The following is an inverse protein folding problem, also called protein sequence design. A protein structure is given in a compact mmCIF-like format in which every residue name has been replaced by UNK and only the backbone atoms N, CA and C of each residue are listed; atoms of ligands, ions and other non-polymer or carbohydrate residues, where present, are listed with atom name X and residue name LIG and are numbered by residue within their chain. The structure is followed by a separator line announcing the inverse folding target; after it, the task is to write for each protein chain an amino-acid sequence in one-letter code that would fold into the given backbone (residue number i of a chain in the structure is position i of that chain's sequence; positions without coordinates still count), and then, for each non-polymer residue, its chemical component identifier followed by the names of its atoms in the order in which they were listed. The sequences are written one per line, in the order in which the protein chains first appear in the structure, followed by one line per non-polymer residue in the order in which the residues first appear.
data_IF_154211165059
#
_entry.id   IF_154211165059
#
_cell.length_a   1.000
_cell.length_b   1.000
_cell.length_c   1.000
_cell.angle_alpha   90.00
_cell.angle_beta   90.00
_cell.angle_gamma   90.00
#
_symmetry.space_group_name_H-M   'P 1'
#
loop_
_entity.id
_entity.type
_entity.pdbx_description
1 polymer ?
#
# COMPACT_ATOMS: atom_id res chain seq x y z
N UNK A 1 1.84 28.82 -62.11
CA UNK A 1 2.92 27.95 -62.38
C UNK A 1 3.54 27.07 -61.48
N UNK A 2 3.64 26.04 -62.17
CA UNK A 2 4.30 24.35 -61.16
C UNK A 2 5.49 24.46 -60.33
N UNK A 3 5.09 24.39 -59.30
CA UNK A 3 5.95 24.53 -58.06
C UNK A 3 7.07 22.93 -58.35
N UNK A 4 8.45 23.33 -58.22
CA UNK A 4 9.21 21.96 -58.10
C UNK A 4 9.78 21.85 -56.72
N UNK A 5 10.26 20.89 -56.56
CA UNK A 5 10.48 20.66 -55.18
C UNK A 5 12.07 19.83 -55.35
N UNK A 6 12.87 20.56 -54.90
CA UNK A 6 14.53 19.57 -54.84
C UNK A 6 14.27 18.62 -54.11
N UNK A 7 14.97 17.27 -54.49
CA UNK A 7 14.68 16.28 -54.14
C UNK A 7 16.05 15.36 -54.05
N UNK A 8 16.54 14.89 -53.14
CA UNK A 8 18.14 13.68 -53.28
C UNK A 8 17.60 12.95 -53.03
N UNK A 9 18.50 11.89 -53.83
CA UNK A 9 18.71 10.36 -53.81
C UNK A 9 19.89 10.00 -54.30
N UNK A 10 20.99 9.74 -52.98
CA UNK A 10 22.23 9.66 -53.06
C UNK A 10 23.31 11.13 -53.20
N UNK A 11 23.97 10.66 -54.35
CA UNK A 11 24.72 12.76 -54.70
C UNK A 11 24.08 13.04 -56.06
N UNK A 12 22.70 12.21 -56.03
CA UNK A 12 21.97 13.44 -57.57
C UNK A 12 20.91 14.11 -56.83
N UNK A 13 20.94 15.23 -57.58
CA UNK A 13 19.30 16.25 -57.39
C UNK A 13 18.67 16.15 -58.34
N UNK A 14 17.68 16.16 -58.19
CA UNK A 14 16.61 16.26 -59.18
C UNK A 14 15.42 17.01 -58.68
N UNK A 15 14.89 18.09 -59.74
CA UNK A 15 13.48 19.01 -59.67
C UNK A 15 12.28 17.56 -60.11
N UNK A 16 11.11 17.60 -58.86
CA UNK A 16 10.17 16.96 -59.06
C UNK A 16 8.76 17.59 -58.82
N UNK A 17 7.91 17.40 -59.42
CA UNK A 17 7.05 18.33 -58.64
C UNK A 17 5.78 17.63 -57.75
N UNK A 18 6.22 16.69 -57.04
CA UNK A 18 5.80 15.97 -56.04
C UNK A 18 6.28 16.66 -54.65
N UNK A 19 5.41 16.76 -53.81
CA UNK A 19 6.40 17.45 -52.49
C UNK A 19 7.43 16.87 -51.69
N UNK A 20 8.57 17.12 -51.29
CA UNK A 20 9.09 16.92 -50.15
C UNK A 20 8.30 16.50 -48.87
N UNK A 21 8.23 15.15 -48.97
CA UNK A 21 7.94 14.56 -47.74
C UNK A 21 8.44 15.06 -46.11
N UNK A 22 9.55 15.08 -45.99
CA UNK A 22 10.68 15.81 -45.13
C UNK A 22 10.52 17.27 -44.95
N UNK A 23 10.32 18.05 -45.61
CA UNK A 23 9.84 19.29 -45.85
C UNK A 23 8.86 19.50 -45.17
N UNK A 24 7.25 18.86 -45.68
CA UNK A 24 6.12 18.81 -45.02
C UNK A 24 5.93 18.29 -43.98
N UNK A 25 6.96 17.45 -43.52
CA UNK A 25 7.05 16.80 -41.99
C UNK A 25 7.54 18.11 -41.28
N UNK A 26 8.45 18.56 -41.56
CA UNK A 26 8.96 19.88 -40.41
C UNK A 26 8.55 21.32 -40.38
N UNK A 27 7.31 21.49 -41.57
CA UNK A 27 6.55 22.36 -41.26
C UNK A 27 5.11 22.20 -40.18
N UNK A 28 5.14 20.61 -40.57
CA UNK A 28 3.67 19.90 -39.61
C UNK A 28 4.43 20.24 -38.42
N UNK A 29 5.68 19.84 -37.76
CA UNK A 29 5.80 19.81 -36.35
C UNK A 29 6.67 21.20 -35.81
N UNK A 30 6.34 22.33 -36.64
CA UNK A 30 6.47 23.46 -36.42
C UNK A 30 5.26 24.12 -35.98
N UNK A 31 4.41 23.54 -36.74
CA UNK A 31 2.57 24.06 -36.76
C UNK A 31 1.50 22.98 -35.50
N UNK A 32 2.31 22.04 -34.98
CA UNK A 32 2.55 21.16 -33.65
C UNK A 32 1.78 22.49 -32.40
N UNK A 33 0.77 22.47 -31.73
CA UNK A 33 0.27 23.26 -30.47
C UNK A 33 0.81 22.68 -29.21
N UNK A 34 1.17 23.60 -28.33
CA UNK A 34 1.39 23.55 -26.94
C UNK A 34 0.13 22.40 -26.24
N UNK A 35 -0.61 22.95 -26.43
CA UNK A 35 -2.08 21.89 -25.62
C UNK A 35 -2.03 20.75 -26.37
N UNK A 36 -1.41 20.04 -27.87
CA UNK A 36 -1.61 18.86 -28.44
C UNK A 36 -0.56 17.99 -27.31
N UNK A 37 0.70 18.61 -27.27
CA UNK A 37 1.97 18.05 -26.68
C UNK A 37 1.48 17.64 -25.08
N UNK A 38 0.53 18.27 -24.55
CA UNK A 38 0.27 18.23 -23.33
C UNK A 38 -0.85 17.59 -22.88
N UNK A 39 -1.55 17.14 -23.66
CA UNK A 39 -2.48 16.16 -23.77
C UNK A 39 -2.03 14.66 -24.39
N UNK A 40 -1.12 15.06 -25.43
CA UNK A 40 -0.56 13.39 -25.60
C UNK A 40 0.54 13.28 -24.64
N UNK A 41 1.16 13.91 -24.01
CA UNK A 41 2.18 13.32 -22.65
C UNK A 41 1.64 13.01 -21.19
N UNK A 42 0.00 13.25 -21.76
CA UNK A 42 -0.93 12.77 -20.49
C UNK A 42 -1.61 11.04 -20.84
N UNK A 43 -1.45 11.50 -22.26
CA UNK A 43 -2.06 10.13 -22.29
C UNK A 43 -1.39 8.71 -22.74
N UNK A 44 0.07 9.30 -23.19
CA UNK A 44 1.14 8.58 -22.93
C UNK A 44 1.56 7.74 -21.27
N UNK A 45 1.34 9.11 -20.36
CA UNK A 45 1.44 8.36 -19.03
C UNK A 45 0.03 7.47 -18.36
N UNK A 46 -0.94 7.72 -19.25
CA UNK A 46 -2.21 6.94 -18.54
C UNK A 46 -1.76 5.80 -19.38
N UNK A 47 -1.50 5.41 -20.33
CA UNK A 47 -1.12 3.75 -21.00
C UNK A 47 0.15 3.70 -20.23
N UNK A 48 0.57 4.02 -19.56
CA UNK A 48 2.18 3.21 -19.00
C UNK A 48 1.91 2.91 -17.53
N UNK A 49 0.46 3.24 -17.70
CA UNK A 49 0.04 3.27 -15.80
C UNK A 49 -0.92 2.20 -15.74
N UNK A 50 -1.15 1.09 -14.80
CA UNK A 50 -2.19 0.31 -14.63
C UNK A 50 -2.97 0.54 -12.95
N UNK A 51 -1.94 1.38 -12.26
CA UNK A 51 -1.92 1.03 -10.99
C UNK A 51 -2.26 -0.40 -10.14
N UNK A 52 -2.45 -0.01 -8.60
CA UNK A 52 -2.18 -1.76 -8.03
C UNK A 52 -1.79 -1.42 -6.79
N UNK A 53 -0.76 -1.69 -6.92
CA UNK A 53 0.21 -1.88 -5.17
C UNK A 53 0.61 -0.08 -5.02
N UNK A 54 0.20 0.73 -5.49
CA UNK A 54 0.50 2.00 -5.22
C UNK A 54 -1.03 3.01 -5.70
N UNK A 55 -1.64 3.80 -5.05
CA UNK A 55 -2.50 4.57 -5.19
C UNK A 55 -1.60 5.96 -6.23
N UNK A 56 -2.20 6.05 -7.35
CA UNK A 56 -1.72 6.70 -8.55
C UNK A 56 -2.55 8.33 -8.89
N UNK A 57 -1.62 9.45 -8.62
CA UNK A 57 -2.20 10.50 -8.90
C UNK A 57 -1.01 11.58 -10.17
N UNK A 58 -1.77 11.29 -10.96
CA UNK A 58 -1.01 12.41 -12.05
C UNK A 58 -1.54 13.75 -12.50
N UNK A 59 -0.26 14.49 -12.34
CA UNK A 59 -0.23 15.67 -12.34
C UNK A 59 -1.25 16.67 -11.25
N UNK A 60 -1.69 15.90 -10.13
CA UNK A 60 -2.00 16.66 -9.06
C UNK A 60 -1.49 17.41 -8.40
N UNK A 61 -1.24 18.81 -8.12
CA UNK A 61 -0.55 19.84 -7.23
C UNK A 61 -1.03 20.03 -6.14
N UNK A 62 -2.34 19.93 -5.82
CA UNK A 62 -3.38 20.37 -4.69
C UNK A 62 -3.47 19.50 -3.74
N UNK A 63 -2.64 19.37 -2.49
CA UNK A 63 -2.30 19.04 -1.51
C UNK A 63 -3.81 18.12 -1.23
N UNK A 64 -4.52 18.65 -1.40
CA UNK A 64 -5.97 18.95 -0.73
C UNK A 64 -6.93 17.99 -1.29
N UNK A 65 -6.39 17.51 -2.56
CA UNK A 65 -6.99 16.18 -3.53
C UNK A 65 -6.45 14.68 -3.44
N UNK A 66 -5.39 15.26 -2.81
CA UNK A 66 -4.53 13.64 -2.14
C UNK A 66 -4.89 13.40 -0.82
N UNK A 67 -5.37 12.45 -0.73
CA UNK A 67 -5.94 11.41 0.69
C UNK A 67 -4.88 11.76 1.56
N UNK A 68 -5.09 11.61 2.89
CA UNK A 68 -4.22 11.33 4.34
C UNK A 68 -4.99 9.79 4.81
N UNK A 69 -3.77 8.81 4.20
CA UNK A 69 -4.46 7.39 4.74
C UNK A 69 -3.17 6.81 4.57
N UNK A 70 -3.18 5.52 5.24
CA UNK A 70 -2.64 4.70 5.30
C UNK A 70 -1.81 4.04 3.87
N UNK A 71 -2.73 3.79 3.08
CA UNK A 71 -2.08 3.61 1.39
C UNK A 71 -0.97 4.26 0.92
N UNK A 72 -0.09 3.50 -0.26
CA UNK A 72 1.81 3.71 -0.45
C UNK A 72 0.58 4.90 -1.71
N UNK A 73 1.08 6.02 -2.13
CA UNK A 73 0.89 6.34 -3.04
C UNK A 73 2.33 6.78 -3.83
N UNK A 74 2.01 7.06 -5.65
CA UNK A 74 2.50 7.32 -6.32
C UNK A 74 2.32 8.86 -6.22
N UNK A 75 3.11 9.99 -6.96
CA UNK A 75 2.13 10.91 -7.25
C UNK A 75 3.21 11.49 -8.52
N UNK A 76 2.52 11.63 -9.58
CA UNK A 76 3.60 12.19 -10.92
C UNK A 76 3.59 13.33 -11.19
N UNK A 77 4.71 14.28 -11.30
CA UNK A 77 3.98 15.48 -11.48
C UNK A 77 4.78 15.75 -13.14
N UNK A 78 4.27 17.32 -12.86
CA UNK A 78 5.03 17.87 -14.72
C UNK A 78 5.90 18.55 -14.62
N UNK A 79 6.62 18.45 -13.78
CA UNK A 79 8.29 18.96 -13.55
C UNK A 79 9.03 18.55 -12.16
N UNK A 80 10.28 18.64 -11.80
CA UNK A 80 10.64 18.55 -10.62
C UNK A 80 10.51 19.87 -10.10
N UNK A 81 9.91 20.01 -9.02
CA UNK A 81 9.35 20.92 -8.18
C UNK A 81 9.65 20.60 -6.50
N UNK A 82 10.69 20.66 -5.75
CA UNK A 82 10.85 20.22 -4.89
C UNK A 82 10.17 21.28 -3.27
N UNK A 83 9.79 22.63 -3.97
CA UNK A 83 9.12 23.09 -2.88
C UNK A 83 7.36 22.99 -2.71
N UNK A 84 7.01 21.77 -4.03
CA UNK A 84 5.20 21.55 -3.80
C UNK A 84 5.66 20.29 -3.16
N UNK A 85 6.53 19.15 -3.31
CA UNK A 85 6.81 18.21 -3.18
C UNK A 85 6.53 18.39 -1.24
N UNK A 86 7.74 18.82 -0.94
CA UNK A 86 7.75 19.02 0.47
C UNK A 86 6.03 19.96 1.29
N UNK A 87 5.60 20.65 0.54
CA UNK A 87 4.26 20.99 0.75
C UNK A 87 3.34 20.31 0.57
N UNK A 88 3.15 19.57 -0.11
CA UNK A 88 2.14 18.04 -0.28
C UNK A 88 2.46 17.11 0.91
N UNK A 89 3.89 17.04 1.35
CA UNK A 89 4.46 16.21 2.57
C UNK A 89 3.78 16.54 4.01
N UNK A 90 3.89 18.01 3.53
CA UNK A 90 3.49 18.72 4.93
C UNK A 90 2.18 19.10 5.49
N UNK A 91 1.77 19.12 4.48
CA UNK A 91 -0.28 19.51 4.59
C UNK A 91 -1.30 18.45 3.22
N UNK A 92 -2.33 18.23 3.81
CA UNK A 92 -3.70 18.05 3.14
C UNK A 92 -4.83 18.96 3.18
N UNK A 93 -4.80 19.94 2.11
CA UNK A 93 -4.97 21.65 1.92
C UNK A 93 -4.97 22.33 3.61
N UNK A 94 -6.02 22.44 4.14
CA UNK A 94 -5.31 23.48 5.54
C UNK A 94 -5.16 22.28 6.39
N UNK A 95 -4.93 21.58 6.62
CA UNK A 95 -5.06 20.85 8.08
C UNK A 95 -3.33 20.04 8.04
N UNK A 96 -2.44 20.05 8.46
CA UNK A 96 -1.39 19.13 8.63
C UNK A 96 -1.18 17.50 8.12
N UNK A 97 -0.13 16.73 7.58
CA UNK A 97 -0.43 15.53 6.69
C UNK A 97 0.04 14.30 7.85
N UNK A 98 -0.89 13.84 8.16
CA UNK A 98 -0.37 12.50 9.55
C UNK A 98 0.68 11.85 8.80
N UNK A 99 -0.07 11.16 7.64
CA UNK A 99 0.73 9.78 6.96
C UNK A 99 1.86 10.05 5.77
N UNK A 100 2.82 11.23 6.30
CA UNK A 100 3.80 11.79 5.41
C UNK A 100 4.62 10.62 4.43
N UNK A 101 4.68 9.14 5.28
CA UNK A 101 5.75 8.31 4.88
C UNK A 101 4.80 7.70 3.63
N UNK A 102 3.90 7.89 3.05
CA UNK A 102 3.11 6.90 2.28
C UNK A 102 3.00 7.63 0.88
N UNK A 103 3.55 8.69 0.84
CA UNK A 103 3.90 9.59 -0.46
C UNK A 103 4.82 9.46 -1.82
N UNK A 104 4.93 8.95 -2.49
CA UNK A 104 6.47 8.92 -3.19
C UNK A 104 5.77 9.66 -4.27
N UNK A 105 7.00 10.37 -4.89
CA UNK A 105 7.41 11.29 -6.43
C UNK A 105 7.63 10.94 -7.53
N UNK A 106 7.29 10.73 -8.80
CA UNK A 106 7.82 10.55 -9.76
C UNK A 106 7.94 11.59 -10.88
N UNK A 107 8.91 12.35 -11.30
CA UNK A 107 8.50 13.25 -12.38
C UNK A 107 9.68 13.37 -13.62
N UNK A 108 9.70 14.21 -14.53
CA UNK A 108 10.56 14.45 -15.62
C UNK A 108 11.72 14.45 -15.55
N UNK A 109 13.00 14.16 -15.71
CA UNK A 109 14.16 14.54 -16.03
C UNK A 109 14.25 15.07 -17.03
N UNK A 110 14.54 16.55 -16.48
CA UNK A 110 14.40 18.05 -17.52
C UNK A 110 15.65 17.79 -19.04
N UNK A 111 16.77 16.57 -18.53
CA UNK A 111 17.64 16.47 -19.78
C UNK A 111 16.75 15.36 -20.97
N UNK A 112 16.19 15.26 -20.79
CA UNK A 112 15.03 14.04 -21.74
C UNK A 112 14.22 14.77 -22.14
N UNK A 113 13.77 16.07 -21.79
CA UNK A 113 13.04 16.95 -22.40
C UNK A 113 12.35 17.02 -23.71
N UNK A 114 13.80 18.20 -24.06
CA UNK A 114 14.07 17.96 -25.39
C UNK A 114 13.49 17.20 -26.47
N UNK A 115 14.33 16.19 -26.50
CA UNK A 115 14.59 14.88 -27.10
C UNK A 115 13.09 14.12 -27.19
N UNK A 116 11.78 14.09 -26.10
CA UNK A 116 10.74 13.74 -26.11
C UNK A 116 9.91 14.57 -26.54
N UNK A 117 10.23 16.02 -26.50
CA UNK A 117 9.09 17.12 -27.30
C UNK A 117 9.07 16.63 -28.94
N UNK A 118 10.46 16.74 -28.99
CA UNK A 118 10.57 16.58 -30.66
C UNK A 118 10.06 15.09 -31.35
N UNK A 119 10.25 14.33 -30.26
CA UNK A 119 9.73 12.77 -30.71
C UNK A 119 7.93 12.46 -30.74
N UNK A 120 7.22 14.07 -29.85
CA UNK A 120 5.97 14.03 -30.10
C UNK A 120 5.34 14.84 -30.95
N UNK A 121 6.74 16.08 -31.34
CA UNK A 121 5.88 17.01 -32.16
C UNK A 121 5.89 16.08 -33.96
N UNK A 122 7.24 14.73 -33.84
CA UNK A 122 7.36 14.24 -35.16
C UNK A 122 5.79 13.27 -35.42
N UNK A 123 5.66 12.52 -34.38
CA UNK A 123 4.33 11.94 -34.27
C UNK A 123 3.19 12.43 -34.57
N UNK A 124 2.88 13.87 -33.73
CA UNK A 124 1.81 13.88 -34.02
C UNK A 124 1.57 14.89 -35.78
N UNK A 125 2.69 15.21 -35.99
CA UNK A 125 3.33 16.02 -37.57
C UNK A 125 2.71 14.80 -38.65
N UNK A 126 3.09 13.65 -38.33
CA UNK A 126 2.60 12.37 -39.51
C UNK A 126 1.61 12.34 -38.93
N UNK A 127 0.80 12.57 -37.99
CA UNK A 127 -0.69 12.24 -38.00
C UNK A 127 -1.40 13.16 -38.66
N UNK A 128 -0.90 14.77 -38.65
CA UNK A 128 -1.42 15.25 -39.32
C UNK A 128 -1.40 14.91 -41.01
N UNK A 129 -0.42 14.67 -41.50
CA UNK A 129 -0.01 14.28 -42.83
C UNK A 129 -0.68 13.27 -43.41
N UNK A 130 -0.83 12.35 -42.49
CA UNK A 130 -1.70 10.94 -42.99
C UNK A 130 -3.51 11.37 -42.53
N UNK A 131 -3.68 12.45 -41.87
CA UNK A 131 -5.44 12.92 -41.69
C UNK A 131 -5.45 13.89 -43.15
N UNK A 132 -4.69 14.39 -43.55
CA UNK A 132 -4.73 15.96 -44.68
C UNK A 132 -5.08 15.23 -45.68
N UNK A 133 -6.39 14.71 -46.75
CA UNK A 133 -6.70 14.75 -47.66
C UNK A 133 -6.38 15.43 -48.54
N UNK A 134 -5.81 16.71 -48.27
CA UNK A 134 -5.57 17.76 -49.58
C UNK A 134 -4.26 17.05 -50.13
N UNK A 135 -3.14 16.99 -49.60
CA UNK A 135 -1.85 16.27 -49.58
C UNK A 135 -2.16 15.16 -51.14
N UNK A 136 -1.39 15.48 -51.40
CA UNK A 136 -0.86 14.75 -53.13
C UNK A 136 -0.07 13.79 -52.89
N UNK A 137 0.00 12.73 -51.77
CA UNK A 137 0.98 12.00 -51.39
C UNK A 137 1.00 10.13 -52.31
N UNK A 138 1.82 10.33 -52.63
CA UNK A 138 2.09 8.49 -53.73
C UNK A 138 1.92 7.86 -52.29
N UNK A 139 1.55 6.31 -53.12
CA UNK A 139 1.35 5.38 -52.51
C UNK A 139 2.22 5.15 -51.88
N UNK A 140 3.57 4.74 -51.96
CA UNK A 140 4.82 5.05 -51.64
C UNK A 140 4.92 5.97 -50.60
N UNK A 141 4.76 6.82 -50.66
CA UNK A 141 4.88 8.13 -49.80
C UNK A 141 3.72 7.71 -48.32
N UNK A 142 2.62 7.49 -48.48
CA UNK A 142 1.87 7.04 -47.53
C UNK A 142 2.32 6.02 -47.25
N UNK A 143 2.78 4.62 -47.56
CA UNK A 143 3.31 3.75 -47.41
C UNK A 143 4.23 4.16 -45.83
N UNK A 144 5.21 4.88 -46.62
CA UNK A 144 6.35 5.70 -45.73
C UNK A 144 5.93 6.22 -44.16
N UNK A 145 4.83 7.14 -44.32
CA UNK A 145 4.25 8.09 -43.22
C UNK A 145 3.85 6.77 -42.36
N UNK A 146 2.80 5.79 -42.81
CA UNK A 146 1.91 4.95 -41.78
C UNK A 146 3.32 4.09 -40.95
N UNK A 147 4.98 3.62 -42.03
CA UNK A 147 5.59 3.07 -41.54
C UNK A 147 6.34 4.26 -40.54
N UNK A 148 6.73 5.08 -40.62
CA UNK A 148 7.37 5.83 -39.34
C UNK A 148 6.61 6.69 -38.68
N UNK A 149 4.96 6.55 -38.68
CA UNK A 149 3.93 6.85 -37.58
C UNK A 149 4.04 5.67 -36.65
N UNK A 150 4.09 4.44 -36.98
CA UNK A 150 4.11 3.13 -36.28
C UNK A 150 5.74 3.07 -35.11
N UNK A 151 6.60 3.59 -36.09
CA UNK A 151 7.85 3.68 -35.49
C UNK A 151 7.84 4.91 -34.37
N UNK A 152 7.16 5.61 -34.36
CA UNK A 152 7.20 7.10 -33.47
C UNK A 152 6.17 6.89 -32.38
N UNK A 153 5.10 5.96 -32.80
CA UNK A 153 4.27 5.32 -31.70
C UNK A 153 5.61 4.29 -30.94
N UNK A 154 6.00 3.59 -31.20
CA UNK A 154 6.67 2.19 -30.56
C UNK A 154 7.78 3.41 -29.71
N UNK A 155 8.66 4.28 -30.36
CA UNK A 155 9.75 4.91 -30.03
C UNK A 155 8.83 6.19 -28.26
N UNK A 156 7.97 6.53 -28.58
CA UNK A 156 7.51 7.35 -27.74
C UNK A 156 7.09 6.32 -26.31
N UNK A 157 6.76 5.02 -26.73
CA UNK A 157 6.77 4.51 -25.16
C UNK A 157 8.02 4.17 -24.72
N UNK A 158 8.80 3.90 -25.35
CA UNK A 158 10.55 4.39 -24.68
C UNK A 158 11.03 5.41 -24.04
N UNK A 159 10.86 6.54 -24.80
CA UNK A 159 10.79 7.81 -24.43
C UNK A 159 9.90 8.38 -23.05
N UNK A 160 8.76 7.57 -22.87
CA UNK A 160 8.22 8.30 -21.86
C UNK A 160 8.94 8.22 -20.35
N UNK A 161 9.01 6.73 -20.78
CA UNK A 161 9.60 6.28 -19.39
C UNK A 161 11.10 6.66 -19.27
N UNK A 162 11.74 7.13 -20.64
CA UNK A 162 13.30 7.82 -19.81
C UNK A 162 13.07 9.44 -19.51
N UNK A 163 11.61 9.95 -19.89
CA UNK A 163 11.84 11.16 -19.20
C UNK A 163 10.89 11.24 -17.86
N UNK A 164 10.54 9.86 -17.69
CA UNK A 164 9.54 9.96 -16.26
C UNK A 164 10.10 8.97 -15.32
N UNK A 165 11.73 9.55 -14.80
CA UNK A 165 12.54 8.18 -14.29
C UNK A 165 13.58 9.13 -12.81
N UNK A 166 13.08 10.22 -12.77
CA UNK A 166 13.63 10.63 -11.41
C UNK A 166 12.47 11.03 -10.53
N UNK A 167 12.94 10.50 -9.10
CA UNK A 167 12.14 10.39 -7.86
C UNK A 167 12.23 10.83 -6.61
N UNK A 168 11.55 11.57 -5.91
CA UNK A 168 11.94 11.92 -4.34
C UNK A 168 11.40 11.55 -3.57
N UNK A 169 11.57 10.86 -2.62
CA UNK A 169 11.32 9.76 -1.72
C UNK A 169 11.33 10.38 -0.36
N UNK A 170 10.64 10.49 0.52
CA UNK A 170 10.39 11.09 2.08
C UNK A 170 11.59 9.99 2.56
N UNK A 171 12.05 10.77 3.51
CA UNK A 171 13.63 10.50 3.86
C UNK A 171 13.73 11.66 5.58
N UNK A 172 14.73 11.22 6.83
CA UNK A 172 14.47 11.97 7.50
C UNK A 172 14.96 13.42 7.46
N UNK A 173 15.39 13.87 6.65
CA UNK A 173 16.51 15.27 5.98
C UNK A 173 15.44 15.96 4.95
N UNK A 174 13.85 15.52 4.54
CA UNK A 174 12.83 15.68 3.69
C UNK A 174 13.23 14.66 2.74
N UNK A 175 13.44 15.25 1.63
CA UNK A 175 13.08 14.43 0.10
C UNK A 175 14.37 13.82 -0.31
N UNK A 176 15.06 12.42 -0.61
CA UNK A 176 15.61 11.90 -0.82
C UNK A 176 15.66 11.99 -2.41
N UNK A 177 16.77 12.07 -2.91
CA UNK A 177 16.79 11.80 -4.58
C UNK A 177 16.54 10.30 -5.12
N UNK A 178 16.05 9.84 -6.17
CA UNK A 178 16.21 9.16 -6.72
C UNK A 178 16.06 8.89 -8.53
N UNK A 179 16.86 7.68 -8.93
CA UNK A 179 16.18 7.55 -10.27
C UNK A 179 16.26 5.95 -11.02
N UNK A 180 14.89 6.49 -11.79
CA UNK A 180 14.69 4.24 -12.11
C UNK A 180 15.72 3.46 -12.95
N UNK A 181 16.47 4.71 -13.50
CA UNK A 181 17.69 4.44 -14.38
C UNK A 181 17.24 4.62 -15.55
N UNK A 182 18.15 3.31 -16.78
CA UNK A 182 17.95 4.25 -18.13
C UNK A 182 16.96 2.25 -18.37
N UNK A 183 15.96 2.70 -19.10
CA UNK A 183 14.96 0.85 -19.33
C UNK A 183 15.52 0.45 -20.51
N UNK A 184 15.39 -1.22 -19.95
CA UNK A 184 16.39 -2.04 -20.40
C UNK A 184 15.34 -2.40 -21.52
N UNK A 185 16.08 -2.28 -22.99
CA UNK A 185 15.14 -1.97 -24.49
C UNK A 185 14.97 -3.50 -24.65
N UNK A 186 13.10 -3.36 -25.37
CA UNK A 186 12.58 -4.09 -25.39
C UNK A 186 11.77 -4.64 -24.18
N UNK A 187 12.17 -4.15 -23.09
CA UNK A 187 11.27 -4.70 -21.89
C UNK A 187 9.77 -3.77 -21.99
N UNK A 188 8.57 -3.97 -22.02
CA UNK A 188 7.38 -4.25 -21.31
C UNK A 188 6.61 -3.98 -20.03
N UNK A 189 7.99 -3.11 -19.12
CA UNK A 189 7.52 -2.77 -17.72
C UNK A 189 6.60 -1.15 -17.95
N UNK A 190 5.43 -1.00 -16.95
CA UNK A 190 5.19 0.04 -16.67
C UNK A 190 5.60 0.98 -15.89
N UNK A 191 5.43 2.61 -15.83
CA UNK A 191 6.20 2.91 -14.76
C UNK A 191 5.76 2.95 -13.19
N UNK A 192 4.47 2.71 -13.09
CA UNK A 192 3.58 2.49 -11.44
C UNK A 192 4.88 1.03 -11.35
N UNK A 193 4.84 0.03 -12.39
CA UNK A 193 5.87 -1.14 -11.62
C UNK A 193 7.21 -1.70 -11.79
N UNK A 194 7.64 -0.05 -12.03
CA UNK A 194 9.33 -0.08 -12.40
C UNK A 194 9.35 0.84 -11.08
N UNK A 195 8.75 1.90 -10.81
CA UNK A 195 8.83 2.54 -9.43
C UNK A 195 8.74 1.68 -8.56
N UNK A 196 7.65 0.87 -8.03
CA UNK A 196 6.96 -0.48 -6.93
C UNK A 196 8.33 -1.20 -7.16
N UNK A 197 8.85 -1.72 -7.85
CA UNK A 197 10.21 -2.92 -8.52
C UNK A 197 11.47 -2.26 -6.81
N UNK A 198 11.84 -0.54 -7.82
CA UNK A 198 13.03 0.25 -7.23
C UNK A 198 12.75 0.71 -6.32
N UNK A 199 11.72 0.61 -5.56
CA UNK A 199 11.09 1.22 -4.45
C UNK A 199 11.53 -0.12 -2.95
N UNK A 200 11.60 -0.97 -3.67
CA UNK A 200 10.96 -2.21 -3.17
C UNK A 200 13.44 -3.40 -2.83
N UNK A 201 13.78 -3.00 -4.12
CA UNK A 201 15.04 -3.11 -4.16
C UNK A 201 15.72 -2.40 -3.24
N UNK A 202 15.20 -0.91 -2.95
CA UNK A 202 16.47 -0.19 -2.82
C UNK A 202 15.73 -0.03 -0.78
N UNK A 203 14.96 -0.86 -0.47
CA UNK A 203 14.29 -1.66 0.67
C UNK A 203 14.01 0.12 1.26
N UNK A 204 13.10 0.66 1.03
CA UNK A 204 12.09 2.21 0.75
C UNK A 204 10.80 1.03 1.32
N UNK A 205 10.13 -0.07 0.40
CA UNK A 205 9.04 -0.76 0.50
C UNK A 205 9.61 -2.14 0.84
N UNK A 206 8.93 -2.56 2.33
CA UNK A 206 8.83 -4.24 2.58
C UNK A 206 7.96 -5.15 2.13
N UNK A 207 7.96 -5.74 1.46
CA UNK A 207 6.79 -6.77 1.53
C UNK A 207 7.60 -8.42 2.50
N UNK A 208 8.15 -8.21 2.90
CA UNK A 208 8.65 -8.97 3.99
C UNK A 208 9.32 -8.06 5.62
N UNK A 209 9.30 -8.74 7.02
CA UNK A 209 10.04 -8.57 7.92
C UNK A 209 10.40 -9.25 8.49
N UNK A 210 11.82 -9.44 8.33
CA UNK A 210 12.83 -10.35 9.39
C UNK A 210 12.55 -10.06 10.69
N UNK A 211 12.39 -10.99 11.51
CA UNK A 211 12.15 -10.39 13.31
C UNK A 211 12.81 -10.44 13.72
N UNK A 212 14.30 -10.45 13.81
CA UNK A 212 15.30 -9.66 13.59
C UNK A 212 15.39 -8.59 14.17
N UNK A 213 14.67 -7.62 12.78
CA UNK A 213 14.86 -6.57 12.35
C UNK A 213 14.19 -5.64 13.11
N UNK A 214 13.07 -6.14 13.86
CA UNK A 214 12.01 -5.72 14.58
C UNK A 214 12.57 -6.06 15.95
N UNK A 215 13.23 -6.57 16.61
CA UNK A 215 14.01 -6.39 17.63
C UNK A 215 14.90 -5.83 18.05
N UNK A 216 16.00 -5.58 16.87
CA UNK A 216 16.96 -4.70 17.22
C UNK A 216 16.87 -2.90 16.82
N UNK A 217 14.95 -3.10 16.26
CA UNK A 217 15.22 -1.55 16.20
C UNK A 217 14.53 -1.06 17.08
N UNK A 218 13.13 -1.88 17.64
CA UNK A 218 12.48 -1.31 18.79
C UNK A 218 13.02 -2.24 20.18
N UNK A 219 13.29 -3.18 20.29
CA UNK A 219 13.73 -4.00 21.70
C UNK A 219 15.17 -3.49 21.95
N UNK A 220 16.11 -2.96 21.30
CA UNK A 220 17.45 -2.82 21.94
C UNK A 220 17.63 -1.87 22.87
N UNK A 221 16.70 -0.98 22.97
CA UNK A 221 16.91 0.08 23.89
C UNK A 221 15.56 0.27 25.33
N UNK A 222 14.80 -0.81 25.12
CA UNK A 222 13.68 -1.06 25.47
C UNK A 222 12.99 -1.88 25.64
N UNK A 223 12.45 -2.71 27.05
CA UNK A 223 11.89 -3.50 27.32
C UNK A 223 10.68 -4.12 26.63
N UNK A 224 9.44 -3.12 26.08
CA UNK A 224 8.62 -3.12 24.96
C UNK A 224 8.27 -2.26 24.19
N UNK A 225 7.29 -2.29 23.40
CA UNK A 225 6.99 -1.40 22.08
C UNK A 225 5.59 -1.89 22.12
N UNK A 226 4.72 -0.77 22.06
CA UNK A 226 3.22 -0.68 21.23
C UNK A 226 3.10 -1.55 20.22
N UNK A 227 2.14 -2.20 20.04
CA UNK A 227 2.79 -2.88 18.23
C UNK A 227 1.77 -1.89 17.28
N UNK A 228 0.66 -1.13 17.50
CA UNK A 228 0.27 -0.09 16.90
C UNK A 228 1.45 1.02 16.52
N UNK A 229 2.04 1.22 17.57
CA UNK A 229 3.12 2.45 17.43
C UNK A 229 4.05 1.86 15.85
N UNK A 230 4.80 0.24 16.03
CA UNK A 230 5.23 -0.33 15.07
C UNK A 230 5.12 0.76 13.83
N UNK A 231 3.51 -0.12 13.27
CA UNK A 231 2.58 0.20 12.19
C UNK A 231 2.81 2.00 12.22
N UNK A 232 1.88 2.56 12.95
CA UNK A 232 1.97 4.11 12.78
C UNK A 232 3.00 4.70 12.50
N UNK A 233 3.85 4.22 13.07
CA UNK A 233 5.82 4.70 12.79
C UNK A 233 6.18 4.84 11.38
N UNK A 234 6.07 3.21 11.03
CA UNK A 234 6.34 3.31 10.00
C UNK A 234 6.05 4.22 8.50
N UNK A 235 4.26 4.76 9.11
CA UNK A 235 3.76 5.51 7.85
C UNK A 235 3.82 7.15 8.36
N UNK A 236 4.41 6.80 9.19
CA UNK A 236 4.20 8.81 9.72
C UNK A 236 5.10 9.29 9.87
N UNK A 237 6.71 8.22 10.32
CA UNK A 237 7.62 9.19 9.98
C UNK A 237 8.70 8.94 8.94
N UNK A 238 9.16 9.90 8.21
CA UNK A 238 9.56 9.98 6.20
C UNK A 238 11.02 9.69 6.99
N UNK A 239 12.01 8.45 6.26
CA UNK A 239 12.90 7.17 6.31
C UNK A 239 12.57 6.33 6.89
N UNK A 240 11.47 6.27 7.54
CA UNK A 240 11.13 4.61 7.75
C UNK A 240 10.86 4.08 6.78
N UNK A 241 11.26 2.69 7.17
CA UNK A 241 11.15 1.80 6.13
C UNK A 241 9.38 0.90 6.16
N UNK A 242 8.99 1.11 4.67
CA UNK A 242 6.82 0.58 4.59
C UNK A 242 7.17 -0.34 4.63
N UNK A 243 6.48 -1.05 5.24
CA UNK A 243 5.38 -2.22 4.93
C UNK A 243 4.25 -2.04 4.19
N UNK A 244 4.25 -3.09 3.28
CA UNK A 244 3.01 -2.70 2.14
C UNK A 244 1.94 -2.97 2.89
N UNK A 245 1.78 -3.74 3.19
CA UNK A 245 0.50 -3.60 4.43
C UNK A 245 0.64 -4.17 5.79
N UNK A 246 -0.70 -4.16 6.56
CA UNK A 246 -0.15 -4.37 7.94
C UNK A 246 -0.15 -5.63 8.20
N UNK A 247 -0.40 -6.54 7.56
CA UNK A 247 0.01 -8.35 7.36
C UNK A 247 1.34 -8.20 7.07
N UNK A 248 2.45 -7.42 6.40
CA UNK A 248 3.81 -7.56 6.53
C UNK A 248 4.11 -7.10 7.96
N UNK A 249 4.02 -6.76 8.67
CA UNK A 249 4.31 -6.57 9.83
C UNK A 249 3.58 -7.58 11.13
N UNK A 250 2.65 -8.01 11.11
CA UNK A 250 1.92 -9.57 11.60
C UNK A 250 2.83 -10.17 11.66
N UNK A 251 3.11 -11.01 10.13
CA UNK A 251 3.94 -12.16 10.17
C UNK A 251 5.61 -12.08 10.31
N UNK A 252 5.71 -10.72 10.93
CA UNK A 252 7.21 -10.30 11.28
C UNK A 252 7.09 -10.81 13.09
N UNK A 253 6.19 -10.06 13.27
CA UNK A 253 5.55 -10.21 14.83
C UNK A 253 5.86 -11.51 15.25
N UNK A 254 4.55 -12.48 14.29
CA UNK A 254 4.42 -13.44 14.51
C UNK A 254 5.47 -14.55 14.30
N UNK A 255 6.05 -14.59 13.59
CA UNK A 255 7.56 -15.32 13.49
C UNK A 255 8.45 -15.11 14.74
N UNK A 256 8.96 -13.60 15.24
CA UNK A 256 9.72 -13.56 15.81
C UNK A 256 8.95 -14.22 17.65
N UNK A 257 7.67 -14.31 17.82
CA UNK A 257 7.21 -14.79 19.03
C UNK A 257 7.45 -16.33 18.71
N UNK A 258 7.03 -17.12 17.70
CA UNK A 258 6.96 -18.44 17.63
C UNK A 258 9.10 -18.73 17.54
N UNK A 259 9.53 -17.91 17.08
CA UNK A 259 11.29 -18.06 16.87
C UNK A 259 11.87 -17.67 18.54
N UNK A 260 11.16 -17.49 19.67
CA UNK A 260 11.47 -17.06 20.79
C UNK A 260 12.68 -15.78 20.79
N UNK A 261 12.57 -14.63 19.77
CA UNK A 261 12.97 -13.39 19.52
C UNK A 261 12.85 -12.63 20.45
N UNK A 262 11.62 -12.62 20.67
CA UNK A 262 10.76 -11.41 21.68
C UNK A 262 9.38 -11.90 22.27
N UNK A 263 8.41 -11.80 22.55
CA UNK A 263 7.13 -12.41 23.17
C UNK A 263 5.89 -11.41 22.86
N UNK A 264 4.63 -11.36 22.96
CA UNK A 264 3.75 -10.85 22.86
C UNK A 264 2.66 -10.91 24.00
N UNK A 265 2.19 -9.84 24.42
CA UNK A 265 0.99 -9.73 25.24
C UNK A 265 0.47 -8.15 25.47
N UNK A 266 0.03 -8.31 26.80
CA UNK A 266 -0.76 -6.43 26.71
C UNK A 266 -0.23 -5.95 28.06
N UNK A 267 -0.14 -4.53 28.11
CA UNK A 267 0.23 -3.61 29.48
C UNK A 267 -0.90 -3.86 30.40
N UNK A 268 -0.33 -4.16 31.34
CA UNK A 268 -1.70 -4.56 32.68
C UNK A 268 -1.13 -3.17 33.61
N UNK A 269 -1.82 -2.21 33.28
CA UNK A 269 -1.32 -0.82 33.82
C UNK A 269 -0.31 0.15 32.83
N UNK A 270 1.10 -0.09 34.01
CA UNK A 270 2.49 0.42 32.79
C UNK A 270 3.38 -0.94 32.85
N UNK A 271 2.77 -2.19 33.50
CA UNK A 271 3.33 -3.12 33.34
C UNK A 271 3.19 -4.20 32.11
N UNK A 272 4.05 -4.69 31.04
CA UNK A 272 3.90 -5.97 30.00
C UNK A 272 3.93 -7.03 30.97
N UNK A 273 2.50 -7.68 30.62
CA UNK A 273 2.06 -8.89 30.87
C UNK A 273 2.11 -9.76 29.66
N UNK A 274 2.93 -10.70 29.05
CA UNK A 274 4.01 -11.99 28.61
C UNK A 274 2.79 -13.16 28.26
N UNK A 275 1.97 -12.66 27.58
CA UNK A 275 0.78 -13.93 26.83
C UNK A 275 1.00 -14.74 25.73
N UNK A 276 1.93 -14.55 25.10
CA UNK A 276 2.59 -15.38 23.77
C UNK A 276 4.10 -15.05 23.96
N UNK A 277 4.50 -16.33 23.90
CA UNK A 277 6.26 -16.82 23.97
C UNK A 277 6.13 -18.24 23.39
N UNK A 278 7.12 -18.47 22.24
CA UNK A 278 7.43 -19.68 21.79
C UNK A 278 5.75 -20.27 21.44
N UNK A 279 4.85 -19.22 20.53
CA UNK A 279 3.71 -20.08 20.26
C UNK A 279 3.06 -19.08 19.28
N UNK A 280 2.42 -19.91 18.61
CA UNK A 280 1.53 -18.63 17.56
C UNK A 280 1.19 -17.88 18.24
N UNK A 281 0.95 -16.61 18.22
CA UNK A 281 0.04 -15.17 18.65
C UNK A 281 -1.16 -15.16 18.11
N UNK A 282 -2.40 -14.65 18.35
CA UNK A 282 -3.05 -13.36 17.80
C UNK A 282 -2.80 -12.10 17.94
N UNK A 283 -2.91 -11.42 16.48
CA UNK A 283 -1.87 -9.64 16.75
C UNK A 283 -3.31 -8.97 16.36
N UNK A 284 -3.59 -8.23 17.50
CA UNK A 284 -4.76 -7.50 16.96
C UNK A 284 -4.22 -5.75 16.45
N UNK A 285 -3.62 -5.44 17.22
CA UNK A 285 -2.53 -4.20 16.69
C UNK A 285 -3.47 -3.11 18.07
N UNK A 286 -3.61 -3.14 18.63
CA UNK A 286 -4.64 -2.78 19.59
C UNK A 286 -3.66 -1.93 20.74
N UNK A 287 -4.44 -0.70 21.10
CA UNK A 287 -3.32 0.01 21.67
C UNK A 287 -3.14 -0.26 23.52
N UNK A 288 -3.01 -1.33 23.56
CA UNK A 288 -2.81 -1.73 24.68
C UNK A 288 -1.71 -3.32 24.71
N UNK A 289 -1.94 -3.48 23.51
CA UNK A 289 -0.83 -4.74 22.77
C UNK A 289 0.40 -4.16 22.60
N UNK A 290 1.49 -5.15 23.18
CA UNK A 290 3.00 -5.22 22.83
C UNK A 290 3.87 -6.23 22.49
N UNK A 291 4.92 -5.45 22.04
CA UNK A 291 5.94 -6.59 21.60
C UNK A 291 7.01 -6.74 22.83
N UNK A 292 7.20 -7.50 23.38
CA UNK A 292 8.02 -7.40 24.61
C UNK A 292 9.59 -8.54 24.45
N UNK A 293 10.58 -7.74 25.14
CA UNK A 293 11.99 -8.66 25.07
C UNK A 293 11.82 -9.91 25.68
N UNK A 294 12.45 -10.75 24.67
CA UNK A 294 12.29 -12.32 25.23
C UNK A 294 12.75 -12.86 26.78
N UNK A 295 13.69 -11.80 27.12
CA UNK A 295 14.59 -11.87 28.76
C UNK A 295 13.31 -11.84 29.79
N UNK A 296 12.54 -10.93 29.72
CA UNK A 296 10.99 -10.52 30.27
C UNK A 296 10.41 -11.60 30.04
N UNK A 297 9.57 -11.93 29.09
CA UNK A 297 8.56 -13.46 28.93
C UNK A 297 8.91 -14.24 29.38
N UNK A 298 10.78 -14.71 29.64
CA UNK A 298 11.26 -16.21 30.37
C UNK A 298 10.89 -15.99 31.68
N UNK A 299 11.70 -14.54 32.30
CA UNK A 299 11.11 -14.58 33.71
C UNK A 299 9.93 -14.49 34.11
N UNK A 300 8.60 -14.11 33.69
CA UNK A 300 7.25 -14.44 33.96
C UNK A 300 6.53 -15.94 33.76
N UNK A 301 7.43 -16.26 32.52
CA UNK A 301 6.98 -17.72 32.39
C UNK A 301 7.40 -18.78 33.93
N UNK A 302 8.98 -18.60 34.06
CA UNK A 302 9.81 -19.00 35.30
C UNK A 302 9.14 -19.04 36.53
N UNK A 303 8.39 -17.49 36.77
CA UNK A 303 7.53 -17.30 37.92
C UNK A 303 5.69 -17.78 38.03
N UNK A 304 5.26 -18.13 37.16
CA UNK A 304 4.63 -19.25 36.56
C UNK A 304 4.06 -20.67 36.88
N UNK A 305 5.80 -21.09 36.90
CA UNK A 305 6.22 -22.42 36.80
C UNK A 305 6.55 -22.85 38.52
N UNK A 306 7.14 -21.79 39.19
CA UNK A 306 6.96 -22.19 40.20
C UNK A 306 6.17 -22.54 41.40
N UNK A 307 5.89 -23.25 42.30
CA UNK A 307 4.60 -23.54 42.80
C UNK A 307 5.14 -22.72 44.22
N UNK A 308 3.74 -21.85 44.04
CA UNK A 308 3.34 -21.22 45.62
C UNK A 308 3.65 -22.38 46.80
N UNK A 309 4.22 -22.36 47.70
CA UNK A 309 4.57 -22.75 48.78
C UNK A 309 4.10 -22.86 50.07
N UNK A 310 3.51 -24.32 50.62
CA UNK A 310 2.39 -24.15 51.72
C UNK A 310 2.31 -23.23 52.53
N UNK A 311 1.14 -22.83 52.74
CA UNK A 311 0.78 -22.36 54.47
C UNK A 311 1.21 -23.31 55.30
N UNK A 312 1.59 -22.80 56.48
CA UNK A 312 1.78 -23.28 57.71
C UNK A 312 0.87 -24.22 58.93
N UNK A 313 1.62 -25.22 58.91
CA UNK A 313 1.04 -26.34 60.10
C UNK A 313 0.13 -25.26 61.33
N UNK A 314 -0.97 -25.59 61.84
CA UNK A 314 -1.60 -25.65 63.10
C UNK A 314 -1.74 -26.69 63.81
N UNK A 315 -1.57 -27.09 65.46
CA UNK A 315 -1.21 -28.41 65.57
C UNK A 315 -2.93 -28.63 66.14
N UNK A 316 -3.27 -30.08 66.45
CA UNK A 316 -4.73 -30.91 66.28
C UNK A 316 -5.18 -30.73 67.54
N UNK A 317 -6.48 -30.60 67.89
CA UNK A 317 -6.73 -31.30 69.16
C UNK A 317 -7.91 -32.04 68.44
N UNK A 318 -8.44 -33.56 69.22
CA UNK A 318 -9.02 -34.58 68.89
C UNK A 318 -10.51 -34.43 69.74
N UNK A 319 -11.19 -35.25 70.14
CA UNK A 319 -12.18 -35.74 68.75
C UNK A 319 -13.73 -35.75 69.07
N UNK A 320 -14.61 -36.24 68.32
CA UNK A 320 -15.53 -36.54 68.15
C UNK A 320 -16.74 -37.11 66.94
N UNK A 321 -16.88 -38.66 66.62
CA UNK A 321 -17.22 -39.48 65.45
C UNK A 321 -18.52 -39.17 65.66
N UNK A 322 -19.28 -40.11 64.09
CA UNK A 322 -18.78 -40.58 62.93
C UNK A 322 -20.14 -40.43 62.12
N UNK A 323 -19.74 -39.68 60.88
CA UNK A 323 -20.80 -39.76 59.64
C UNK A 323 -19.49 -40.35 58.33
N UNK A 324 -20.43 -40.88 57.41
CA UNK A 324 -19.85 -41.64 56.47
C UNK A 324 -19.77 -40.69 55.06
N UNK A 325 -18.29 -41.27 54.30
CA UNK A 325 -17.70 -41.13 52.93
C UNK A 325 -19.04 -40.17 52.34
N UNK A 326 -18.30 -39.32 51.62
CA UNK A 326 -18.37 -38.34 50.09
C UNK A 326 -17.20 -37.83 49.80
N UNK A 327 -16.29 -38.21 49.31
CA UNK A 327 -15.31 -37.22 48.25
C UNK A 327 -16.17 -36.34 47.75
N UNK A 328 -15.53 -35.09 48.10
CA UNK A 328 -16.44 -33.92 47.51
C UNK A 328 -15.12 -33.17 47.15
N UNK A 329 -14.46 -33.64 45.74
CA UNK A 329 -13.45 -32.60 45.09
C UNK A 329 -14.44 -30.88 45.11
N UNK A 330 -13.67 -30.50 46.12
CA UNK A 330 -13.86 -28.81 45.86
C UNK A 330 -13.41 -28.34 44.15
N UNK A 331 -14.22 -28.35 43.31
CA UNK A 331 -13.86 -28.12 41.83
C UNK A 331 -14.44 -26.54 42.10
N UNK A 332 -13.49 -25.41 41.81
CA UNK A 332 -14.11 -24.31 41.21
C UNK A 332 -15.20 -24.12 40.40
N UNK A 333 -16.04 -23.82 40.49
CA UNK A 333 -17.45 -23.28 39.89
C UNK A 333 -17.14 -23.67 38.22
N UNK A 334 -17.24 -24.39 37.63
CA UNK A 334 -17.16 -24.07 35.86
C UNK A 334 -18.67 -24.08 35.33
N UNK A 335 -18.35 -22.91 34.60
CA UNK A 335 -20.11 -22.67 34.25
C UNK A 335 -19.78 -23.23 32.66
N UNK A 336 -20.67 -24.79 32.49
CA UNK A 336 -20.99 -25.24 31.71
C UNK A 336 -21.92 -24.35 30.42
N UNK A 337 -22.96 -23.53 30.34
CA UNK A 337 -23.15 -23.25 30.11
C UNK A 337 -23.34 -21.06 30.23
N UNK A 338 -23.74 -20.29 29.56
CA UNK A 338 -23.14 -19.08 29.11
C UNK A 338 -24.22 -18.10 28.82
N UNK A 339 -25.41 -17.34 29.79
CA UNK A 339 -26.15 -17.01 28.62
C UNK A 339 -26.30 -15.03 28.57
N UNK A 340 -26.24 -14.57 28.15
CA UNK A 340 -25.68 -13.21 28.13
C UNK A 340 -27.00 -11.77 27.61
N UNK A 341 -27.89 -11.59 28.06
CA UNK A 341 -28.47 -10.16 27.54
C UNK A 341 -28.15 -8.79 27.44
N UNK A 342 -27.59 -8.39 26.93
CA UNK A 342 -27.70 -6.86 26.66
C UNK A 342 -27.59 -5.84 25.43
N UNK A 343 -27.50 -4.74 25.30
CA UNK A 343 -27.91 -3.86 24.39
C UNK A 343 -26.13 -3.38 23.98
N UNK A 344 -25.92 -3.02 22.89
CA UNK A 344 -24.76 -2.71 22.16
C UNK A 344 -25.10 -1.23 21.70
N UNK A 345 -24.14 -0.14 22.67
CA UNK A 345 -24.61 1.45 22.15
C UNK A 345 -23.60 1.02 20.62
N UNK A 346 -24.37 2.43 19.60
CA UNK A 346 -24.17 2.88 18.07
C UNK A 346 -22.44 3.18 18.58
N UNK A 347 -21.82 2.19 17.63
CA UNK A 347 -20.36 2.36 17.34
C UNK A 347 -19.36 1.36 18.17
N UNK A 348 -20.31 0.46 19.35
CA UNK A 348 -19.25 -0.26 20.12
C UNK A 348 -19.19 -1.51 19.95
N UNK A 349 -19.46 -2.06 19.15
CA UNK A 349 -19.87 -3.20 18.65
C UNK A 349 -18.20 -4.12 18.59
N UNK A 350 -17.18 -3.54 18.17
CA UNK A 350 -15.76 -3.48 18.24
C UNK A 350 -15.37 -4.19 19.56
N UNK A 351 -15.88 -3.73 20.75
CA UNK A 351 -15.70 -3.77 21.86
C UNK A 351 -16.23 -4.99 22.56
N UNK A 352 -16.93 -5.66 21.86
CA UNK A 352 -17.58 -7.06 21.71
C UNK A 352 -17.50 -7.99 21.41
N UNK A 353 -16.60 -8.09 20.13
CA UNK A 353 -15.66 -8.63 19.73
C UNK A 353 -14.87 -9.42 20.23
N UNK A 354 -13.81 -8.67 21.64
CA UNK A 354 -13.06 -9.43 22.36
C UNK A 354 -13.67 -10.51 23.21
N UNK A 355 -15.05 -10.07 23.71
CA UNK A 355 -16.09 -11.12 24.70
C UNK A 355 -15.92 -12.42 23.68
N UNK A 356 -16.91 -12.25 22.47
CA UNK A 356 -17.01 -13.40 21.98
C UNK A 356 -15.72 -13.89 21.45
N UNK A 357 -14.74 -13.94 21.12
CA UNK A 357 -13.52 -14.72 21.16
C UNK A 357 -12.87 -15.06 22.13
N UNK A 358 -13.38 -14.61 23.52
CA UNK A 358 -12.90 -15.35 24.31
C UNK A 358 -14.02 -16.51 24.84
N UNK A 359 -15.22 -16.07 24.32
CA UNK A 359 -16.40 -17.20 24.50
C UNK A 359 -16.08 -18.80 23.93
N UNK A 360 -16.25 -18.29 22.36
CA UNK A 360 -15.31 -19.24 21.13
C UNK A 360 -13.89 -20.25 21.80
N UNK A 361 -12.98 -19.68 22.94
CA UNK A 361 -12.53 -19.69 23.28
C UNK A 361 -12.04 -21.34 24.41
N UNK A 362 -13.50 -21.37 24.67
CA UNK A 362 -14.04 -22.09 25.72
C UNK A 362 -15.04 -22.37 25.83
N UNK A 363 -16.00 -22.46 24.48
CA UNK A 363 -17.18 -23.54 24.48
C UNK A 363 -17.07 -23.59 22.60
N UNK A 364 -17.44 -24.79 22.17
CA UNK A 364 -17.65 -25.25 20.67
C UNK A 364 -18.78 -25.00 20.42
N UNK A 365 -19.64 -24.31 20.91
CA UNK A 365 -20.78 -23.69 19.98
C UNK A 365 -21.71 -22.56 20.91
N UNK A 366 -21.04 -21.37 19.59
CA UNK A 366 -21.81 -19.92 19.65
C UNK A 366 -23.09 -19.40 18.98
N UNK A 367 -24.00 -19.63 19.77
CA UNK A 367 -25.22 -19.17 19.13
C UNK A 367 -25.66 -17.45 19.25
N UNK A 368 -26.15 -16.82 18.17
CA UNK A 368 -25.79 -15.35 18.26
C UNK A 368 -27.18 -14.96 17.15
N UNK A 369 -28.53 -14.15 18.60
CA UNK A 369 -29.29 -13.41 17.93
C UNK A 369 -29.55 -12.12 18.25
N UNK A 370 -29.24 -11.53 17.09
CA UNK A 370 -29.10 -10.09 15.95
C UNK A 370 -30.19 -9.42 16.21
N UNK A 371 -30.39 -8.41 16.73
CA UNK A 371 -31.65 -7.69 16.83
C UNK A 371 -31.18 -6.34 16.16
N UNK A 372 -31.78 -5.62 15.76
CA UNK A 372 -31.78 -4.47 15.44
C UNK A 372 -32.93 -3.52 15.35
N UNK A 373 -33.21 -2.88 16.44
CA UNK A 373 -34.23 -1.80 16.09
C UNK A 373 -34.13 -0.15 16.16
N UNK A 374 -35.02 0.71 15.71
CA UNK A 374 -35.10 1.68 15.62
C UNK A 374 -34.34 2.26 14.03
N UNK A 375 -34.25 1.91 13.40
CA UNK A 375 -34.00 2.09 12.27
C UNK A 375 -34.28 0.99 10.81
N UNK A 376 -34.02 1.65 9.41
CA UNK A 376 -34.33 1.07 8.63
C UNK A 376 -33.43 0.39 7.68
N UNK A 377 -33.64 -0.52 7.04
CA UNK A 377 -32.76 -1.17 5.56
C UNK A 377 -33.75 -1.58 4.41
N UNK A 378 -33.07 -1.26 3.73
CA UNK A 378 -33.82 -1.60 2.07
C UNK A 378 -33.57 -3.78 2.17
N UNK A 379 -35.26 -3.75 1.69
CA UNK A 379 -35.15 -5.26 1.17
C UNK A 379 -34.15 -6.06 0.15
N UNK A 380 -33.27 -5.06 -0.62
CA UNK A 380 -32.33 -4.98 -1.52
C UNK A 380 -30.83 -5.08 -0.84
N UNK A 381 -30.88 -4.01 -0.03
CA UNK A 381 -29.41 -3.70 0.44
C UNK A 381 -29.39 -5.23 1.65
N UNK A 382 -30.70 -5.76 2.44
CA UNK A 382 -30.70 -6.61 3.35
C UNK A 382 -30.00 -7.74 2.33
N UNK A 383 -30.25 -8.34 1.48
CA UNK A 383 -30.29 -9.50 0.14
C UNK A 383 -28.42 -9.15 -0.15
N UNK A 384 -28.33 -8.06 -0.42
CA UNK A 384 -27.06 -8.27 -1.39
C UNK A 384 -25.65 -7.67 -0.31
N UNK A 385 -26.46 -7.26 0.96
CA UNK A 385 -25.16 -6.43 1.59
C UNK A 385 -25.10 -7.80 3.00
N UNK A 386 -26.51 -7.98 3.58
CA UNK A 386 -26.38 -8.59 4.84
C UNK A 386 -26.78 -10.34 4.36
N UNK A 387 -27.32 -10.50 3.53
CA UNK A 387 -27.29 -12.40 3.55
C UNK A 387 -26.07 -12.77 2.84
N UNK A 388 -25.94 -12.02 1.82
CA UNK A 388 -24.37 -12.30 0.62
C UNK A 388 -23.11 -12.43 1.54
N UNK A 389 -22.91 -11.39 2.62
CA UNK A 389 -21.60 -11.69 3.40
C UNK A 389 -22.18 -12.49 4.74
N UNK A 390 -22.73 -12.97 4.82
CA UNK A 390 -22.66 -14.19 5.89
C UNK A 390 -23.00 -15.60 5.01
N UNK A 391 -23.57 -15.67 3.86
CA UNK A 391 -22.92 -16.62 2.91
C UNK A 391 -21.18 -16.65 2.77
N UNK A 392 -21.29 -15.62 2.13
CA UNK A 392 -19.29 -16.02 2.31
C UNK A 392 -18.77 -16.10 3.18
N UNK A 393 -19.02 -15.63 4.68
CA UNK A 393 -18.55 -16.31 5.65
C UNK A 393 -19.05 -17.66 6.44
N UNK A 394 -19.65 -18.09 5.45
CA UNK A 394 -20.05 -19.83 5.88
C UNK A 394 -20.53 -20.12 6.78
N UNK A 395 -21.70 -18.84 7.49
CA UNK A 395 -22.57 -19.13 8.98
C UNK A 395 -23.97 -19.26 7.83
N UNK A 396 -24.00 -20.31 8.07
CA UNK A 396 -25.99 -20.39 7.90
C UNK A 396 -26.96 -19.64 8.55
N UNK A 397 -27.80 -18.74 8.11
CA UNK A 397 -28.94 -17.87 8.55
C UNK A 397 -30.05 -19.01 8.87
N UNK A 398 -30.49 -19.02 10.18
CA UNK A 398 -31.64 -19.62 10.35
C UNK A 398 -32.63 -18.58 9.79
N UNK A 399 -33.79 -18.89 9.10
CA UNK A 399 -34.90 -18.34 9.00
C UNK A 399 -36.18 -18.15 9.99
N UNK A 400 -35.75 -17.07 10.74
CA UNK A 400 -36.49 -17.17 11.93
C UNK A 400 -38.05 -16.61 11.86
#
# INVERSE_FOLDING_TARGET
GKLFYLQNIGEKYFFNNQPNLNRILLTNMENVKENELIEMELELLRNSIKGGRLKIFIWEENAGNIPDSEELKLLILKKGDKGLMESILKTKGQTPRVYRNTIFFLYPLESERTMFITAMKRKIAYEYIEQDKGLNLSDDQKKEVKKELKKAEEGLKESIRRLYRAMAIPDKEGLKDGDLGIPTYGEEKRLDQEVYEKLRSDGQILEKIAPLVLKEKYLSEKEYVLTEQLYQSSLKTPGERRPINKAVLEEGITEGVRTWLFGLGELEGDKPACRYFKEKPSIAFSGNEVMIGAALCQEQRKKEEEPVSEPPLYPQSEPKAPFKVSEQEIGRPVKKRVELRFQVPKGKVANIMGVMNLLQSKFETLEIKLMAKDGEISEQDYEDKIEEAFRQSGIELDKI
#
